data_IF_883405942189
#
_entry.id   IF_883405942189
#
_cell.length_a   1.000
_cell.length_b   1.000
_cell.length_c   1.000
_cell.angle_alpha   90.00
_cell.angle_beta   90.00
_cell.angle_gamma   90.00
#
_symmetry.space_group_name_H-M   'P 1'
#
loop_
_entity.id
_entity.type
_entity.pdbx_description
1 polymer ?
#
# COMPACT_ATOMS: atom_id res chain seq x y z
N UNK A 1 14.54 8.46 4.87
CA UNK A 1 14.03 8.69 6.66
C UNK A 1 15.01 9.60 7.65
N UNK A 2 16.37 9.33 7.52
CA UNK A 2 17.37 10.02 7.60
C UNK A 2 17.27 11.27 7.35
N UNK A 3 17.37 11.35 5.95
CA UNK A 3 17.65 13.00 4.71
C UNK A 3 16.34 13.49 5.06
N UNK A 4 15.32 12.96 4.86
CA UNK A 4 13.77 13.85 4.78
C UNK A 4 13.53 14.04 6.56
N UNK A 5 13.71 13.53 7.90
CA UNK A 5 13.44 13.59 9.07
C UNK A 5 14.66 14.49 9.76
N UNK A 6 16.00 14.83 8.60
CA UNK A 6 17.14 15.47 9.43
C UNK A 6 17.65 17.15 8.34
N UNK A 7 17.35 16.76 7.50
CA UNK A 7 17.84 17.11 6.59
C UNK A 7 16.88 18.64 5.92
N UNK A 8 15.73 18.34 5.50
CA UNK A 8 14.48 18.71 4.63
C UNK A 8 14.30 20.16 5.58
N UNK A 9 13.09 19.58 6.87
CA UNK A 9 13.15 20.27 7.76
C UNK A 9 14.36 21.72 8.19
N UNK A 10 15.45 21.47 8.55
CA UNK A 10 16.15 23.10 8.66
C UNK A 10 16.19 23.78 7.26
N UNK A 11 15.74 23.38 5.59
CA UNK A 11 15.90 24.02 4.87
C UNK A 11 14.48 24.47 4.73
N UNK A 12 13.72 23.97 5.08
CA UNK A 12 12.19 24.83 5.00
C UNK A 12 12.03 25.79 6.10
N UNK A 13 12.98 26.00 6.77
CA UNK A 13 13.37 26.71 8.19
C UNK A 13 11.78 26.40 9.60
N UNK A 14 12.05 24.89 9.54
CA UNK A 14 10.99 24.04 10.29
C UNK A 14 11.61 23.64 11.62
N UNK A 15 12.70 24.42 12.16
CA UNK A 15 13.76 24.05 13.50
C UNK A 15 13.12 23.41 14.58
N UNK A 16 11.54 23.97 14.85
CA UNK A 16 10.89 23.37 15.92
C UNK A 16 10.89 21.97 15.46
N UNK A 17 10.65 21.89 14.32
CA UNK A 17 10.30 20.05 13.70
C UNK A 17 11.73 19.30 14.33
N UNK A 18 12.65 19.95 13.97
CA UNK A 18 14.06 19.14 14.22
C UNK A 18 14.54 19.44 15.69
N UNK A 19 14.15 20.54 16.53
CA UNK A 19 14.32 20.11 18.14
C UNK A 19 12.90 19.21 18.36
N UNK A 20 11.77 18.84 18.09
CA UNK A 20 11.24 17.72 18.73
C UNK A 20 11.54 16.13 18.56
N UNK A 21 11.75 16.19 16.87
CA UNK A 21 13.10 14.78 16.72
C UNK A 21 14.08 14.57 17.73
N UNK A 22 14.60 15.45 18.02
CA UNK A 22 15.89 15.14 18.93
C UNK A 22 15.45 15.48 20.33
N UNK A 23 14.12 15.62 20.54
CA UNK A 23 14.12 15.36 22.20
C UNK A 23 13.23 14.40 22.05
N UNK A 24 12.76 13.49 21.59
CA UNK A 24 12.37 12.13 21.76
C UNK A 24 13.57 10.79 22.11
N UNK A 25 14.85 11.43 21.97
CA UNK A 25 15.68 10.34 21.96
C UNK A 25 15.72 9.19 21.14
N UNK A 26 14.97 9.28 20.33
CA UNK A 26 14.57 7.69 19.26
C UNK A 26 15.56 7.68 17.86
N UNK A 27 16.05 6.47 18.43
CA UNK A 27 17.41 6.36 16.92
C UNK A 27 16.62 5.67 16.02
N UNK A 28 16.94 6.13 14.67
CA UNK A 28 16.45 5.43 13.29
C UNK A 28 17.09 4.23 13.38
N UNK A 29 17.75 3.46 14.02
CA UNK A 29 18.04 2.22 14.24
C UNK A 29 16.70 1.44 14.81
N UNK A 30 15.64 2.04 16.20
CA UNK A 30 14.78 1.77 16.69
C UNK A 30 13.24 1.15 15.97
N UNK A 31 13.11 2.22 14.73
CA UNK A 31 12.21 1.89 14.03
C UNK A 31 12.76 1.11 13.18
N UNK A 32 13.98 0.55 12.33
CA UNK A 32 14.27 -0.13 11.90
C UNK A 32 14.45 -1.18 12.42
N UNK A 33 14.79 -1.65 13.37
CA UNK A 33 14.62 -3.14 14.40
C UNK A 33 12.64 -3.28 14.34
N UNK A 34 11.85 -2.20 14.54
CA UNK A 34 10.64 -2.41 14.30
C UNK A 34 9.97 -3.21 13.16
N UNK A 35 10.21 -2.33 12.21
CA UNK A 35 10.28 -2.72 10.94
C UNK A 35 10.64 -4.11 10.39
N UNK A 36 11.67 -4.25 11.13
CA UNK A 36 12.68 -5.44 10.78
C UNK A 36 11.93 -6.98 11.28
N UNK A 37 11.16 -6.28 12.67
CA UNK A 37 10.60 -7.49 13.39
C UNK A 37 9.75 -7.40 12.99
N UNK A 38 8.62 -6.62 12.36
CA UNK A 38 6.97 -7.04 12.07
C UNK A 38 7.01 -7.33 10.78
N UNK A 39 7.65 -6.49 9.66
CA UNK A 39 7.65 -6.92 8.21
C UNK A 39 9.08 -8.04 7.86
N UNK A 40 9.97 -8.36 8.56
CA UNK A 40 11.12 -9.02 7.72
C UNK A 40 10.92 -10.91 8.73
N UNK A 41 10.11 -10.78 9.75
CA UNK A 41 10.14 -11.81 10.00
C UNK A 41 8.81 -12.70 9.47
N UNK A 42 7.68 -12.21 9.14
CA UNK A 42 6.68 -12.70 8.04
C UNK A 42 6.90 -12.75 6.69
N UNK A 43 8.02 -11.47 6.26
CA UNK A 43 8.42 -11.85 4.97
C UNK A 43 9.03 -12.94 5.07
N UNK A 44 9.95 -13.21 5.77
CA UNK A 44 11.21 -14.37 5.84
C UNK A 44 10.32 -15.83 5.86
N UNK A 45 9.15 -15.66 6.74
CA UNK A 45 8.67 -17.00 6.85
C UNK A 45 7.65 -17.51 5.28
N UNK A 46 7.21 -15.71 4.93
CA UNK A 46 6.39 -16.52 3.45
C UNK A 46 7.03 -16.63 2.68
N UNK A 47 8.44 -16.37 2.43
CA UNK A 47 9.89 -17.41 1.18
C UNK A 47 9.73 -18.49 1.67
N UNK A 48 10.02 -18.65 3.06
CA UNK A 48 10.46 -20.23 3.09
C UNK A 48 9.17 -20.82 3.05
N UNK A 49 7.79 -20.27 3.40
CA UNK A 49 6.39 -21.46 3.19
C UNK A 49 6.65 -21.41 1.68
N UNK A 50 6.74 -20.61 0.85
CA UNK A 50 6.94 -20.89 -0.77
C UNK A 50 7.83 -21.55 -1.22
N UNK A 51 8.96 -21.43 -0.55
CA UNK A 51 10.53 -22.41 -1.50
C UNK A 51 10.00 -23.98 -0.70
N UNK A 52 10.15 -24.28 0.56
CA UNK A 52 9.21 -25.62 1.17
C UNK A 52 7.92 -25.79 0.57
N UNK A 53 7.08 -25.12 0.02
CA UNK A 53 5.59 -25.58 -0.46
C UNK A 53 6.21 -26.06 -1.78
N UNK A 54 6.34 -25.49 -2.74
CA UNK A 54 7.05 -25.54 -4.16
C UNK A 54 7.93 -26.59 -4.03
N UNK A 55 8.91 -27.26 -3.09
CA UNK A 55 9.87 -27.98 -3.41
C UNK A 55 9.05 -29.29 -3.02
N UNK A 56 8.35 -29.45 -1.74
CA UNK A 56 8.03 -30.80 -1.14
C UNK A 56 6.41 -31.28 -1.83
N UNK A 57 5.81 -30.44 -2.36
CA UNK A 57 4.39 -30.97 -3.21
C UNK A 57 4.06 -29.82 -4.35
N UNK A 58 5.15 -29.45 -5.30
CA UNK A 58 5.02 -29.02 -6.21
C UNK A 58 4.58 -27.51 -6.15
N UNK A 59 4.50 -26.76 -7.55
CA UNK A 59 4.13 -25.54 -7.95
C UNK A 59 2.40 -25.25 -7.93
N UNK A 60 1.98 -26.46 -8.35
CA UNK A 60 0.13 -26.27 -8.30
C UNK A 60 -0.61 -26.50 -7.14
N UNK A 61 0.45 -27.56 -6.53
CA UNK A 61 -0.17 -27.60 -5.21
C UNK A 61 -0.04 -26.23 -3.83
N UNK A 62 0.84 -25.33 -4.09
CA UNK A 62 1.15 -24.29 -3.63
C UNK A 62 -0.06 -23.04 -4.20
N UNK A 63 -0.61 -22.62 -5.76
CA UNK A 63 -0.88 -21.57 -6.15
C UNK A 63 -2.57 -22.19 -5.78
N UNK A 64 -2.94 -23.42 -5.97
CA UNK A 64 -4.40 -23.61 -6.25
C UNK A 64 -5.02 -24.17 -5.16
N UNK A 65 -4.08 -25.08 -3.53
CA UNK A 65 -4.77 -25.09 -2.65
C UNK A 65 -3.78 -24.15 -1.36
N UNK A 66 -2.75 -23.75 -1.27
CA UNK A 66 -2.23 -23.69 0.05
C UNK A 66 -2.60 -21.96 -0.02
N UNK A 67 -2.16 -21.62 -0.83
CA UNK A 67 -2.48 -19.28 -1.05
C UNK A 67 -3.38 -19.21 -0.68
N UNK A 68 -4.85 -20.07 -1.39
CA UNK A 68 -5.81 -19.48 -1.78
C UNK A 68 -6.33 -19.48 -0.14
N UNK A 69 -5.92 -20.68 0.60
CA UNK A 69 -6.44 -21.41 2.00
C UNK A 69 -5.96 -20.19 2.87
N UNK A 70 -4.35 -19.64 2.62
CA UNK A 70 -4.22 -18.72 3.65
C UNK A 70 -4.38 -17.40 3.44
N UNK A 71 -4.66 -16.86 2.38
CA UNK A 71 -5.07 -15.63 1.91
C UNK A 71 -6.07 -14.55 2.43
N UNK A 72 -7.35 -15.22 3.10
CA UNK A 72 -8.10 -14.86 3.61
C UNK A 72 -7.76 -14.44 4.94
N UNK A 73 -6.67 -15.37 5.65
CA UNK A 73 -6.36 -14.91 6.94
C UNK A 73 -5.84 -13.12 7.00
N UNK A 74 -5.29 -13.28 6.22
CA UNK A 74 -4.44 -11.57 5.73
C UNK A 74 -5.60 -10.69 6.25
N UNK A 75 -6.61 -10.35 5.09
CA UNK A 75 -7.98 -9.72 5.60
C UNK A 75 -7.90 -9.61 6.85
N UNK A 76 -8.38 -10.90 7.41
CA UNK A 76 -9.06 -11.30 8.92
C UNK A 76 -7.94 -10.94 9.74
N UNK A 77 -6.63 -10.81 9.72
CA UNK A 77 -5.65 -10.64 11.09
C UNK A 77 -5.54 -8.81 10.37
N UNK A 78 -5.71 -7.58 9.06
CA UNK A 78 -5.48 -6.81 9.15
C UNK A 78 -6.88 -6.15 9.71
N UNK A 79 -8.02 -6.77 9.67
CA UNK A 79 -9.07 -5.90 10.24
C UNK A 79 -9.21 -5.94 11.44
N UNK A 80 -8.80 -7.43 12.45
CA UNK A 80 -8.85 -7.53 13.59
C UNK A 80 -8.22 -6.70 14.46
N UNK A 81 -6.77 -6.37 14.02
CA UNK A 81 -5.87 -5.35 13.90
C UNK A 81 -6.63 -3.89 14.16
N UNK A 82 -6.94 -3.56 12.63
CA UNK A 82 -7.79 -2.40 13.15
C UNK A 82 -8.91 -2.31 14.10
N UNK A 83 -9.38 -3.26 13.60
CA UNK A 83 -10.62 -2.99 15.11
C UNK A 83 -10.25 -2.82 16.03
N UNK A 84 -9.13 -3.67 16.89
CA UNK A 84 -8.46 -3.63 18.12
C UNK A 84 -7.84 -2.38 18.88
N UNK A 85 -7.00 -1.77 17.37
CA UNK A 85 -6.30 -0.45 18.00
C UNK A 85 -7.41 0.50 17.74
N UNK A 86 -8.53 0.28 17.05
CA UNK A 86 -9.81 1.56 17.11
C UNK A 86 -10.26 1.67 18.77
N UNK A 87 -10.45 0.34 18.79
CA UNK A 87 -11.50 -0.06 20.08
C UNK A 87 -10.36 0.64 21.14
N UNK A 88 -9.20 0.42 21.54
CA UNK A 88 -7.90 1.13 22.55
C UNK A 88 -8.13 2.47 22.17
N UNK A 89 -7.84 2.79 20.82
CA UNK A 89 -8.27 4.59 20.79
C UNK A 89 -9.28 5.65 20.81
N UNK A 90 -10.43 4.27 21.06
CA UNK A 90 -11.59 5.16 20.88
C UNK A 90 -12.25 6.27 21.33
N UNK A 91 -11.95 6.39 22.56
CA UNK A 91 -12.64 6.99 23.52
C UNK A 91 -11.76 9.03 23.12
N UNK A 92 -10.56 8.84 22.83
CA UNK A 92 -9.39 9.71 22.76
C UNK A 92 -9.99 10.22 21.06
N UNK A 93 -10.40 9.33 20.12
CA UNK A 93 -11.00 9.74 18.91
C UNK A 93 -12.15 10.45 19.34
N UNK A 94 -12.90 9.97 19.84
CA UNK A 94 -14.61 10.94 19.87
C UNK A 94 -14.36 12.05 20.89
N UNK A 95 -13.56 11.81 21.77
CA UNK A 95 -13.18 12.67 23.04
C UNK A 95 -12.81 14.32 22.52
N UNK A 96 -12.00 14.12 21.26
CA UNK A 96 -10.92 15.00 20.62
C UNK A 96 -11.32 15.04 19.17
N UNK A 97 -12.72 15.60 18.82
CA UNK A 97 -12.73 15.24 17.29
C UNK A 97 -12.09 16.74 16.66
N UNK A 98 -11.80 17.78 17.96
CA UNK A 98 -10.73 18.77 16.66
C UNK A 98 -9.19 18.06 16.57
N UNK A 99 -8.76 17.23 17.26
CA UNK A 99 -7.46 16.44 16.89
C UNK A 99 -7.25 15.83 15.91
N UNK A 100 -8.30 15.18 15.47
CA UNK A 100 -8.59 13.93 14.52
C UNK A 100 -9.11 14.92 13.44
N UNK A 101 -9.08 16.00 13.43
CA UNK A 101 -9.36 17.06 11.64
C UNK A 101 -8.28 17.41 11.82
N UNK A 102 -7.62 17.79 12.56
CA UNK A 102 -6.33 18.77 12.39
C UNK A 102 -5.68 17.65 12.16
N UNK A 103 -5.38 16.30 12.20
CA UNK A 103 -4.80 15.28 11.31
C UNK A 103 -5.13 14.70 10.31
N UNK A 104 -6.31 14.83 9.74
CA UNK A 104 -7.04 14.60 8.35
C UNK A 104 -7.12 15.66 7.60
N UNK A 105 -7.11 16.70 7.79
CA UNK A 105 -6.84 17.58 6.72
C UNK A 105 -5.84 17.64 6.04
N UNK A 106 -4.24 17.90 6.69
CA UNK A 106 -3.21 17.35 6.10
C UNK A 106 -2.81 16.28 5.64
N UNK A 107 -3.60 15.36 5.76
CA UNK A 107 -3.18 13.72 5.27
C UNK A 107 -4.24 13.64 4.11
N UNK A 108 -5.40 14.03 4.08
CA UNK A 108 -6.85 14.23 2.78
C UNK A 108 -5.39 15.21 1.70
N UNK A 109 -5.06 16.46 2.21
CA UNK A 109 -4.38 17.10 0.93
C UNK A 109 -3.35 16.20 0.45
N UNK A 110 -2.55 15.88 1.46
CA UNK A 110 -1.25 14.83 1.04
C UNK A 110 -1.77 13.86 0.16
N UNK A 111 -2.70 12.94 0.25
CA UNK A 111 -3.74 11.72 -0.82
C UNK A 111 -4.05 12.34 -1.71
N UNK A 112 -4.84 13.61 -1.81
CA UNK A 112 -4.71 14.13 -3.08
C UNK A 112 -4.00 14.74 -4.30
N UNK A 113 -3.07 15.26 -3.78
CA UNK A 113 -1.69 15.68 -4.11
C UNK A 113 -0.91 14.36 -4.69
N UNK A 114 -0.63 13.60 -3.97
CA UNK A 114 0.34 12.60 -4.50
C UNK A 114 -0.47 11.58 -5.54
N UNK A 115 -1.73 11.32 -5.69
CA UNK A 115 -2.36 11.00 -6.55
C UNK A 115 -2.08 11.58 -7.52
N UNK A 116 -2.86 13.06 -7.95
CA UNK A 116 -3.06 13.99 -8.94
C UNK A 116 -1.72 13.97 -9.65
N UNK A 117 -0.58 14.28 -8.77
CA UNK A 117 0.67 14.67 -9.04
C UNK A 117 1.50 13.04 -9.68
N UNK A 118 1.14 12.04 -9.51
CA UNK A 118 1.67 10.80 -10.17
C UNK A 118 0.85 10.17 -11.22
N UNK A 119 -0.61 10.88 -11.08
CA UNK A 119 -1.56 10.32 -12.19
C UNK A 119 -0.79 11.47 -13.50
N UNK A 120 -0.87 12.55 -13.22
CA UNK A 120 -0.21 13.94 -14.18
C UNK A 120 0.55 12.98 -15.29
N UNK A 121 2.06 12.37 -14.10
CA UNK A 121 2.99 12.04 -14.51
C UNK A 121 2.83 10.57 -15.27
N UNK A 122 2.09 9.62 -15.32
CA UNK A 122 1.92 8.79 -15.60
C UNK A 122 1.02 9.40 -17.08
N UNK A 123 0.38 9.54 -16.94
CA UNK A 123 -0.28 9.92 -18.39
C UNK A 123 0.61 10.89 -19.61
N UNK A 124 1.73 11.81 -18.83
CA UNK A 124 2.47 12.49 -19.64
C UNK A 124 3.49 11.56 -20.21
N UNK A 125 4.16 10.60 -19.58
CA UNK A 125 4.83 9.70 -19.95
C UNK A 125 4.28 8.45 -20.97
N UNK A 126 3.08 8.54 -21.22
CA UNK A 126 2.43 8.05 -22.33
C UNK A 126 1.93 6.48 -21.55
N UNK A 127 1.44 6.69 -20.51
CA UNK A 127 1.11 4.79 -19.97
C UNK A 127 -0.95 5.35 -20.21
N UNK A 128 -0.69 4.02 -20.57
CA UNK A 128 -2.22 3.60 -20.50
C UNK A 128 -3.04 4.16 -19.39
N UNK A 129 -4.28 3.86 -18.94
CA UNK A 129 -5.35 4.55 -18.35
C UNK A 129 -4.88 3.47 -16.79
N UNK A 130 -4.95 1.91 -17.01
CA UNK A 130 -4.46 1.41 -15.91
C UNK A 130 -3.37 1.57 -15.08
N UNK A 131 -2.11 1.56 -15.89
CA UNK A 131 -1.23 1.78 -15.34
C UNK A 131 -1.12 3.08 -14.76
N UNK A 132 -1.20 4.42 -15.23
CA UNK A 132 -1.56 5.92 -14.86
C UNK A 132 -2.71 5.59 -13.65
N UNK A 133 -3.61 4.93 -13.33
CA UNK A 133 -4.12 4.56 -12.15
C UNK A 133 -3.03 4.00 -11.21
N UNK A 134 -3.07 2.96 -11.60
CA UNK A 134 -2.12 1.79 -10.53
C UNK A 134 -1.08 2.75 -10.05
N UNK A 135 -0.38 3.60 -10.78
CA UNK A 135 0.75 4.44 -10.45
C UNK A 135 0.38 5.43 -9.67
N UNK A 136 -1.11 6.13 -9.63
CA UNK A 136 -1.45 7.33 -8.80
C UNK A 136 -2.02 6.73 -7.71
N UNK A 137 -2.56 5.35 -7.09
CA UNK A 137 -2.89 4.81 -6.55
C UNK A 137 -1.69 4.54 -5.30
N UNK A 138 -0.81 3.51 -6.11
CA UNK A 138 0.68 3.36 -5.83
C UNK A 138 1.17 4.55 -4.48
N UNK A 139 1.15 5.46 -5.38
CA UNK A 139 1.53 6.64 -4.95
C UNK A 139 1.23 7.16 -3.67
N UNK A 140 -0.05 7.47 -4.03
CA UNK A 140 -0.82 7.76 -2.45
C UNK A 140 -1.11 6.69 -1.31
N UNK A 141 -1.40 5.85 -1.41
CA UNK A 141 -1.37 4.69 -0.39
C UNK A 141 -0.37 4.33 0.32
N UNK A 142 -0.85 4.25 1.61
CA UNK A 142 0.30 3.69 2.79
C UNK A 142 0.25 2.74 3.46
N UNK A 143 1.69 2.35 4.00
CA UNK A 143 1.05 0.99 4.53
C UNK A 143 0.96 1.36 6.12
N UNK A 144 -0.35 1.62 6.85
CA UNK A 144 -0.63 1.65 8.03
C UNK A 144 -0.43 1.13 9.14
N UNK A 145 -0.83 -0.18 8.72
CA UNK A 145 -0.40 -1.44 9.53
C UNK A 145 0.71 -1.26 10.14
N UNK A 146 1.84 -1.36 9.36
CA UNK A 146 3.41 -1.09 9.36
C UNK A 146 3.32 0.02 10.17
N UNK A 147 2.83 0.90 10.13
CA UNK A 147 3.31 2.60 10.84
C UNK A 147 2.83 2.61 12.13
N UNK A 148 1.02 1.67 12.72
CA UNK A 148 1.03 1.55 14.06
C UNK A 148 1.75 0.65 14.60
N UNK A 149 2.41 -0.29 13.82
CA UNK A 149 3.17 -1.50 14.45
C UNK A 149 4.60 -1.22 14.76
N UNK A 150 5.50 0.05 14.17
CA UNK A 150 6.48 0.66 14.70
C UNK A 150 6.17 1.89 15.47
N UNK A 151 5.37 2.57 15.29
CA UNK A 151 4.79 3.71 16.48
C UNK A 151 4.59 2.98 17.80
N UNK A 152 3.69 1.93 18.11
CA UNK A 152 3.55 1.21 19.42
C UNK A 152 4.92 0.32 19.62
N UNK A 153 5.45 0.00 18.84
CA UNK A 153 6.88 -0.81 19.34
C UNK A 153 8.25 0.24 19.72
N UNK A 154 7.97 1.88 19.66
CA UNK A 154 9.13 2.78 19.82
C UNK A 154 8.29 3.68 20.23
N UNK A 155 7.05 4.23 20.35
CA UNK A 155 6.51 5.49 21.16
C UNK A 155 5.39 4.88 22.19
N UNK A 156 5.06 3.66 21.99
CA UNK A 156 4.49 3.23 23.37
C UNK A 156 2.62 3.30 22.51
N UNK A 157 1.63 2.68 23.05
CA UNK A 157 0.43 2.46 22.81
C UNK A 157 -0.32 3.44 23.21
N UNK A 158 -0.04 4.51 23.98
CA UNK A 158 -0.69 5.65 24.65
C UNK A 158 -0.16 6.91 24.12
N UNK A 159 0.73 7.06 23.51
CA UNK A 159 1.48 8.32 22.47
C UNK A 159 0.92 8.78 21.94
N UNK A 160 0.67 9.99 21.25
CA UNK A 160 0.09 10.90 20.59
C UNK A 160 0.76 10.27 19.10
N UNK A 161 1.65 9.76 18.80
CA UNK A 161 2.51 9.54 17.54
C UNK A 161 1.47 8.04 17.09
N UNK A 162 1.51 6.93 18.22
CA UNK A 162 0.69 6.35 18.04
C UNK A 162 -0.90 6.46 17.54
N UNK A 163 -2.00 7.40 17.99
CA UNK A 163 -2.57 7.68 18.24
C UNK A 163 -3.11 8.20 16.59
N UNK A 164 -1.93 9.14 15.78
CA UNK A 164 -2.18 9.50 14.92
C UNK A 164 -1.75 8.58 13.36
N UNK A 165 -1.36 7.74 13.87
CA UNK A 165 -1.17 6.71 13.18
C UNK A 165 -2.24 5.51 13.19
N UNK A 166 -3.30 5.42 13.99
CA UNK A 166 -4.86 4.77 13.69
C UNK A 166 -5.77 5.56 13.77
N UNK A 167 -5.56 6.95 13.49
CA UNK A 167 -6.41 8.23 12.53
C UNK A 167 -6.30 7.90 11.44
N UNK A 168 -5.09 7.26 11.17
CA UNK A 168 -4.48 7.23 9.05
C UNK A 168 -5.42 6.46 8.63
N UNK A 169 -5.95 5.29 9.06
CA UNK A 169 -7.12 4.32 8.04
C UNK A 169 -8.09 4.59 7.73
N UNK A 170 -8.61 5.77 9.31
CA UNK A 170 -10.12 6.19 9.00
C UNK A 170 -10.47 7.50 8.13
N UNK A 171 -9.29 7.99 7.79
CA UNK A 171 -9.15 8.88 6.14
C UNK A 171 -8.57 8.26 5.28
N UNK A 172 -7.94 7.69 5.00
CA UNK A 172 -7.30 6.97 3.98
C UNK A 172 -8.49 6.18 3.01
N UNK A 173 -9.10 5.32 4.06
CA UNK A 173 -9.92 4.49 3.07
C UNK A 173 -11.03 5.34 2.76
N UNK A 174 -11.70 6.03 3.03
CA UNK A 174 -12.74 7.15 2.42
C UNK A 174 -12.21 7.67 1.42
N UNK A 175 -10.40 8.70 1.49
CA UNK A 175 -10.23 9.42 0.69
C UNK A 175 -9.75 8.44 -0.84
N UNK A 176 -9.67 7.47 -0.68
CA UNK A 176 -9.35 6.85 -1.38
C UNK A 176 -10.11 5.96 -1.82
N UNK A 177 -11.26 5.68 -1.47
CA UNK A 177 -12.25 5.59 -2.46
C UNK A 177 -13.01 6.33 -3.18
N UNK A 178 -13.04 8.16 -2.71
CA UNK A 178 -13.15 9.18 -3.41
C UNK A 178 -12.55 9.55 -4.82
N UNK A 179 -11.60 8.95 -4.10
CA UNK A 179 -10.14 9.30 -5.78
C UNK A 179 -10.37 8.00 -6.69
N UNK A 180 -11.11 6.65 -6.14
CA UNK A 180 -11.53 5.70 -7.18
C UNK A 180 -12.59 6.17 -8.06
N UNK A 181 -13.94 6.98 -7.89
CA UNK A 181 -14.45 7.86 -8.34
C UNK A 181 -14.28 8.82 -8.99
N UNK A 182 -13.24 9.52 -8.69
CA UNK A 182 -12.35 10.53 -9.68
C UNK A 182 -11.99 9.53 -11.02
N UNK A 183 -10.86 8.77 -10.49
CA UNK A 183 -10.23 8.04 -11.41
C UNK A 183 -11.13 7.27 -12.52
N UNK A 184 -12.18 6.95 -11.77
CA UNK A 184 -13.43 6.23 -13.23
C UNK A 184 -13.65 7.86 -13.98
N UNK A 185 -14.22 8.80 -13.18
CA UNK A 185 -14.18 10.20 -13.89
C UNK A 185 -13.57 10.41 -15.13
N UNK A 186 -11.93 10.30 -14.77
CA UNK A 186 -11.17 10.72 -15.75
C UNK A 186 -10.97 9.60 -16.87
N UNK A 187 -11.36 9.00 -16.56
CA UNK A 187 -11.62 7.62 -17.46
C UNK A 187 -12.09 8.22 -18.93
N UNK A 188 -13.58 8.37 -18.30
CA UNK A 188 -14.40 8.56 -19.41
C UNK A 188 -14.28 10.09 -19.84
N UNK A 189 -13.60 11.24 -18.88
CA UNK A 189 -13.29 12.49 -19.77
C UNK A 189 -12.42 12.72 -20.92
N UNK A 190 -11.36 12.13 -20.46
CA UNK A 190 -10.29 11.70 -21.28
C UNK A 190 -10.12 10.58 -22.76
N UNK A 191 -9.70 11.39 -23.42
CA UNK A 191 -8.64 10.14 -24.36
C UNK A 191 -7.69 9.52 -23.75
N UNK A 192 -8.29 7.93 -24.13
CA UNK A 192 -6.70 7.31 -23.61
C UNK A 192 -6.20 6.49 -25.15
N UNK A 193 -6.88 7.00 -26.06
CA UNK A 193 -6.51 6.21 -27.31
C UNK A 193 -5.26 6.79 -27.76
N UNK A 194 -4.08 6.02 -28.24
CA UNK A 194 -2.41 6.31 -28.50
C UNK A 194 -1.52 6.07 -27.24
N UNK A 195 -2.08 5.73 -25.67
CA UNK A 195 -1.65 5.74 -24.57
C UNK A 195 -1.28 4.14 -24.54
N UNK A 196 0.03 3.57 -24.95
CA UNK A 196 0.40 2.12 -24.63
C UNK A 196 1.24 2.05 -23.71
N UNK A 197 0.91 1.34 -22.18
CA UNK A 197 1.98 0.92 -21.69
C UNK A 197 2.63 -1.04 -21.52
N UNK A 198 3.40 -1.60 -22.12
CA UNK A 198 3.39 -2.73 -22.14
C UNK A 198 2.96 -3.38 -22.53
N UNK A 199 2.78 -3.83 -24.10
CA UNK A 199 2.09 -5.00 -24.18
C UNK A 199 2.28 -5.83 -23.88
N UNK A 200 1.60 -6.90 -23.03
CA UNK A 200 1.96 -8.43 -23.15
C UNK A 200 1.49 -8.78 -24.41
N UNK A 201 1.99 -9.27 -25.28
CA UNK A 201 1.13 -9.49 -26.92
C UNK A 201 0.54 -10.42 -26.25
N UNK A 202 -0.63 -10.64 -26.53
CA UNK A 202 -1.66 -11.49 -26.37
C UNK A 202 -1.09 -12.83 -26.83
N UNK A 203 -0.70 -13.60 -26.38
CA UNK A 203 -0.23 -15.12 -26.63
C UNK A 203 -1.47 -15.45 -27.41
N UNK A 204 -1.64 -15.25 -28.80
CA UNK A 204 -2.64 -15.83 -30.13
C UNK A 204 -2.97 -17.17 -29.39
N UNK A 205 -4.03 -17.50 -29.62
CA UNK A 205 -4.57 -18.70 -29.78
C UNK A 205 -3.63 -19.43 -30.83
N UNK A 206 -2.67 -20.23 -30.96
CA UNK A 206 -1.82 -20.74 -32.14
C UNK A 206 -3.34 -21.87 -32.76
N UNK A 207 -3.77 -20.82 -33.44
CA UNK A 207 -4.60 -22.06 -34.52
C UNK A 207 -4.20 -23.17 -34.91
N UNK A 208 -5.35 -23.73 -34.79
CA UNK A 208 -5.64 -25.07 -35.35
C UNK A 208 -4.84 -25.76 -36.35
N UNK A 209 -3.69 -26.02 -36.43
CA UNK A 209 -3.20 -26.83 -37.44
C UNK A 209 -3.38 -28.40 -37.43
N UNK A 210 -4.21 -28.55 -38.05
CA UNK A 210 -4.86 -30.01 -39.02
C UNK A 210 -4.87 -31.16 -38.11
N UNK A 211 -6.19 -31.07 -37.90
CA UNK A 211 -6.87 -32.84 -37.71
C UNK A 211 -6.40 -33.76 -39.29
N UNK A 212 -5.72 -35.16 -39.19
CA UNK A 212 -5.37 -35.67 -39.61
C UNK A 212 -6.90 -36.33 -40.88
N UNK A 213 -6.47 -35.55 -42.02
CA UNK A 213 -7.73 -36.50 -43.04
C UNK A 213 -6.61 -37.80 -43.37
N UNK A 214 -7.25 -39.19 -42.81
CA UNK A 214 -7.17 -40.33 -43.41
C UNK A 214 -7.56 -40.52 -44.78
N UNK A 215 -7.29 -41.87 -44.99
CA UNK A 215 -7.61 -42.48 -45.90
C UNK A 215 -8.05 -42.34 -47.58
N UNK A 216 -7.53 -43.19 -48.35
CA UNK A 216 -7.45 -43.77 -49.58
C UNK A 216 -8.89 -43.28 -50.82
N UNK A 217 -7.72 -42.93 -51.47
CA UNK A 217 -8.18 -44.18 -53.38
C UNK A 217 -7.13 -43.86 -54.11
N UNK A 218 -6.77 -45.01 -55.14
CA UNK A 218 -6.29 -44.82 -56.66
C UNK A 218 -4.63 -44.34 -56.76
#
# INVERSE_FOLDING_TARGET
>A
VWFFALFLPPVLGMETLVAGISEFGITPMQVFRAIALFLGVPFAAGILSRYVGARTKGVEWYEETFEPTISPLTLIALLFTVIVMFAMQGERIVGQPSDVLLIAVPLTIYFVVMFFVSFGMGREIGADYSTTTAIGFTAASNNFELAIAAAVAVFGIGSGVAFTTVVGPLIEVPVLLALVNVALWLQDRYDWRGYTTGGLESSRPVDDESSPSGTDDD
#
